data_IF_958157919649
#
_entry.id   IF_958157919649
#
_cell.length_a   1.000
_cell.length_b   1.000
_cell.length_c   1.000
_cell.angle_alpha   90.00
_cell.angle_beta   90.00
_cell.angle_gamma   90.00
#
_symmetry.space_group_name_H-M   'P 1'
#
loop_
_entity.id
_entity.type
_entity.pdbx_description
1 polymer ?
#
# COMPACT_ATOMS: atom_id res chain seq x y z
N UNK A 1 19.18 19.65 33.03
CA UNK A 1 18.01 19.78 32.98
C UNK A 1 17.11 18.05 32.66
N UNK A 2 17.01 17.46 32.98
CA UNK A 2 16.48 15.92 32.64
C UNK A 2 15.26 15.31 31.84
N UNK A 3 15.86 14.97 30.91
CA UNK A 3 14.34 14.56 29.93
C UNK A 3 13.72 13.36 30.63
N UNK A 4 12.56 14.03 31.32
CA UNK A 4 11.59 13.25 31.56
C UNK A 4 10.63 12.81 30.66
N UNK A 5 11.19 11.53 29.61
CA UNK A 5 10.05 11.20 29.24
C UNK A 5 9.45 10.04 29.47
N UNK A 6 8.51 10.01 29.80
CA UNK A 6 7.29 9.14 30.05
C UNK A 6 7.13 7.87 29.84
N UNK A 7 7.81 6.83 30.02
CA UNK A 7 7.62 5.38 29.18
C UNK A 7 6.48 4.89 29.30
N UNK A 8 5.71 5.06 29.77
CA UNK A 8 4.31 5.12 29.57
C UNK A 8 3.22 5.65 28.92
N UNK A 9 3.80 6.83 27.93
CA UNK A 9 3.34 7.28 26.95
C UNK A 9 2.96 6.72 25.73
N UNK A 10 1.70 6.08 25.64
CA UNK A 10 0.96 5.66 24.55
C UNK A 10 1.73 6.27 23.35
N UNK A 11 2.32 5.10 22.35
CA UNK A 11 2.88 5.34 21.01
C UNK A 11 2.01 5.57 20.60
N UNK A 12 1.78 6.61 19.56
CA UNK A 12 0.69 7.16 18.76
C UNK A 12 0.60 6.06 17.63
N UNK A 13 0.14 4.90 17.58
CA UNK A 13 -0.55 3.69 16.53
C UNK A 13 -1.58 4.63 15.56
N UNK A 14 -1.23 5.72 15.24
CA UNK A 14 -1.59 6.08 14.35
C UNK A 14 -1.38 4.96 13.17
N UNK A 15 -1.93 4.34 12.78
CA UNK A 15 -2.24 3.12 11.76
C UNK A 15 -2.89 4.24 10.83
N UNK A 16 -2.16 5.01 10.21
CA UNK A 16 -2.17 5.83 9.18
C UNK A 16 -3.01 5.36 8.10
N UNK A 17 -4.01 4.85 8.32
CA UNK A 17 -5.11 3.85 6.93
C UNK A 17 -5.10 4.98 6.21
N UNK A 18 -3.69 4.70 5.23
CA UNK A 18 -3.63 5.61 3.82
C UNK A 18 -4.80 5.57 2.83
N UNK A 19 -5.66 6.28 2.98
CA UNK A 19 -7.12 6.02 2.40
C UNK A 19 -6.90 5.66 0.85
N UNK A 20 -7.44 3.92 0.98
CA UNK A 20 -6.78 3.43 -0.59
C UNK A 20 -7.77 4.69 -1.59
N UNK A 21 -7.00 5.42 -2.68
CA UNK A 21 -7.19 6.01 -3.66
C UNK A 21 -8.96 5.52 -4.00
N UNK A 22 -9.83 6.43 -3.95
CA UNK A 22 -10.59 6.61 -4.90
C UNK A 22 -9.92 5.86 -6.27
N UNK A 23 -10.60 4.81 -7.18
CA UNK A 23 -10.12 4.23 -8.40
C UNK A 23 -10.03 5.12 -9.68
N UNK A 24 -11.26 6.27 -9.81
CA UNK A 24 -11.18 6.92 -10.10
C UNK A 24 -9.78 8.32 -10.26
N UNK A 25 -9.38 8.44 -9.30
CA UNK A 25 -8.03 9.28 -9.22
C UNK A 25 -6.58 8.66 -9.70
N UNK A 26 -6.36 7.84 -9.92
CA UNK A 26 -5.28 6.73 -10.49
C UNK A 26 -5.32 7.76 -11.86
N UNK A 27 -3.87 8.01 -11.93
CA UNK A 27 -3.13 8.42 -13.50
C UNK A 27 -3.09 7.39 -14.60
N UNK A 28 -3.07 7.41 -15.67
CA UNK A 28 -2.99 6.67 -17.06
C UNK A 28 -1.97 5.63 -16.37
N UNK A 29 -0.67 6.07 -16.02
CA UNK A 29 0.31 5.04 -15.73
C UNK A 29 0.14 4.16 -14.35
N UNK A 30 -0.53 5.38 -13.72
CA UNK A 30 -0.97 4.12 -12.44
C UNK A 30 -1.70 2.81 -12.52
N UNK A 31 -2.71 3.11 -13.37
CA UNK A 31 -3.83 1.95 -13.35
C UNK A 31 -2.88 0.73 -14.36
N UNK A 32 -2.24 1.24 -15.85
CA UNK A 32 -1.46 0.09 -16.50
C UNK A 32 -0.28 -0.27 -15.73
N UNK A 33 -0.13 -0.11 -14.09
CA UNK A 33 1.19 -0.61 -13.37
C UNK A 33 0.45 -1.83 -12.71
N UNK A 34 -0.33 -1.32 -11.74
CA UNK A 34 -2.10 -2.27 -11.24
C UNK A 34 -2.19 -3.13 -12.06
N UNK A 35 -2.61 -3.02 -13.35
CA UNK A 35 -3.36 -3.99 -14.34
C UNK A 35 -1.90 -4.93 -14.68
N UNK A 36 -0.62 -4.53 -14.90
CA UNK A 36 0.32 -5.81 -15.38
C UNK A 36 0.82 -6.19 -14.11
N UNK A 37 0.72 -5.85 -12.72
CA UNK A 37 0.39 -6.63 -11.29
C UNK A 37 -0.78 -7.63 -11.52
N UNK A 38 -2.25 -7.23 -11.25
CA UNK A 38 -3.06 -8.28 -11.31
C UNK A 38 -2.66 -9.37 -12.59
N UNK A 39 -2.13 -9.03 -13.53
CA UNK A 39 -2.11 -10.01 -14.57
C UNK A 39 -1.12 -10.92 -14.22
N UNK A 40 0.14 -10.40 -14.13
CA UNK A 40 1.06 -11.59 -13.38
C UNK A 40 1.30 -11.86 -12.78
N UNK A 41 0.38 -11.45 -11.38
CA UNK A 41 -0.20 -12.27 -10.32
C UNK A 41 -1.36 -13.14 -10.32
N UNK A 42 -2.05 -13.31 -11.47
CA UNK A 42 -3.16 -14.03 -12.15
C UNK A 42 -4.55 -13.83 -11.20
N UNK A 43 -4.38 -12.29 -10.88
CA UNK A 43 -5.64 -12.40 -9.57
C UNK A 43 -6.99 -11.98 -10.49
N UNK A 44 -6.94 -11.60 -11.46
CA UNK A 44 -7.93 -11.91 -12.81
C UNK A 44 -9.21 -12.96 -12.69
N UNK A 45 -7.96 -13.92 -12.64
CA UNK A 45 -8.34 -15.24 -12.68
C UNK A 45 -8.68 -16.35 -11.26
N UNK A 46 -8.81 -15.52 -10.32
CA UNK A 46 -9.11 -16.20 -8.85
C UNK A 46 -10.55 -15.41 -8.44
N UNK A 47 -11.42 -14.97 -9.24
CA UNK A 47 -12.75 -14.50 -8.88
C UNK A 47 -13.06 -13.11 -8.26
N UNK A 48 -11.67 -12.17 -7.56
CA UNK A 48 -11.85 -11.52 -6.91
C UNK A 48 -12.04 -10.41 -8.13
N UNK A 49 -13.27 -9.31 -7.16
CA UNK A 49 -13.64 -8.32 -7.58
C UNK A 49 -12.55 -7.13 -7.85
N UNK A 50 -13.10 -6.61 -9.40
CA UNK A 50 -12.14 -5.33 -9.77
C UNK A 50 -11.13 -4.73 -8.90
N UNK A 51 -12.34 -3.89 -7.86
CA UNK A 51 -12.01 -3.12 -6.95
C UNK A 51 -10.91 -4.05 -5.78
N UNK A 52 -11.29 -5.12 -5.52
CA UNK A 52 -10.29 -5.97 -4.60
C UNK A 52 -8.91 -6.34 -5.69
N UNK A 53 -8.69 -6.59 -6.69
CA UNK A 53 -8.04 -6.76 -7.46
C UNK A 53 -6.91 -5.43 -7.77
N UNK A 54 -7.69 -4.56 -7.91
CA UNK A 54 -7.02 -3.17 -7.83
C UNK A 54 -6.42 -2.76 -6.49
N UNK A 55 -7.01 -3.24 -5.25
CA UNK A 55 -6.59 -2.54 -3.96
C UNK A 55 -5.67 -3.63 -3.83
N UNK A 56 -5.45 -4.97 -3.99
CA UNK A 56 -4.21 -5.85 -4.22
C UNK A 56 -3.08 -5.09 -4.51
N UNK A 57 -3.20 -4.92 -5.94
CA UNK A 57 -2.10 -4.23 -6.85
C UNK A 57 -1.40 -3.13 -5.86
N UNK A 58 -2.22 -2.22 -5.60
CA UNK A 58 -2.05 -1.02 -4.76
C UNK A 58 -1.10 -1.42 -3.64
N UNK A 59 -1.33 -2.45 -2.48
CA UNK A 59 -0.75 -2.51 -1.24
C UNK A 59 0.16 -3.55 -2.08
N UNK A 60 0.67 -4.00 -3.00
CA UNK A 60 1.92 -4.64 -3.44
C UNK A 60 3.02 -3.53 -3.94
N UNK A 61 2.05 -2.80 -4.51
CA UNK A 61 3.43 -2.14 -5.33
C UNK A 61 3.70 -0.51 -3.88
N UNK A 62 3.50 -0.17 -3.22
CA UNK A 62 3.35 0.19 -1.93
C UNK A 62 4.35 -0.42 -1.22
N UNK A 63 4.70 -1.88 -1.03
CA UNK A 63 5.21 -2.69 0.01
C UNK A 63 6.65 -2.80 -0.90
N UNK A 64 6.83 -2.57 -2.32
CA UNK A 64 7.81 -3.06 -2.96
C UNK A 64 8.41 -1.30 -2.80
N UNK A 65 7.76 -0.48 -2.76
CA UNK A 65 8.40 0.71 -2.76
C UNK A 65 8.88 0.97 -0.83
N UNK A 66 8.72 0.50 -0.22
CA UNK A 66 8.86 0.45 0.97
C UNK A 66 9.95 -0.23 1.49
N UNK A 67 10.10 -1.59 0.91
CA UNK A 67 11.17 -2.30 0.58
C UNK A 67 12.52 -1.70 0.10
N UNK A 68 12.84 -0.99 -1.22
CA UNK A 68 13.27 -0.27 -1.86
C UNK A 68 14.06 0.95 -0.70
N UNK A 69 12.76 1.87 -0.28
CA UNK A 69 12.95 3.08 0.82
C UNK A 69 14.23 2.51 1.52
N UNK A 70 14.01 1.39 1.91
CA UNK A 70 14.66 0.57 2.89
C UNK A 70 15.69 -0.29 2.94
N UNK A 71 16.16 0.09 1.37
CA UNK A 71 17.63 -0.71 0.91
C UNK A 71 17.35 -2.04 1.35
N UNK A 72 15.89 -3.12 1.25
CA UNK A 72 15.94 -4.23 1.37
C UNK A 72 16.08 -5.11 -0.09
N UNK A 73 16.44 -4.38 -0.88
CA UNK A 73 16.10 -5.01 -2.41
C UNK A 73 17.23 -5.26 -3.07
#
# INVERSE_FOLDING_TARGET
MCCGGDPTAPRPTTRTRSPTPSISSYTPDQKLRQDNVIRNMVWDKKGFSEKKQRSMAQTFLNEIRKAKDRGDW
#
